data_IF_055132364736
#
_entry.id   IF_055132364736
#
_cell.length_a   1.000
_cell.length_b   1.000
_cell.length_c   1.000
_cell.angle_alpha   90.00
_cell.angle_beta   90.00
_cell.angle_gamma   90.00
#
_symmetry.space_group_name_H-M   'P 1'
#
loop_
_entity.id
_entity.type
_entity.pdbx_description
1 polymer ?
#
# COMPACT_ATOMS: atom_id res chain seq x y z
N UNK A 1 2.31 -16.46 9.58
CA UNK A 1 3.40 -15.63 9.44
C UNK A 1 3.26 -14.20 10.03
N UNK A 2 3.99 -12.97 9.80
CA UNK A 2 3.37 -11.77 10.11
C UNK A 2 2.34 -11.05 9.11
N UNK A 3 2.91 -11.60 7.64
CA UNK A 3 1.83 -11.19 6.31
C UNK A 3 0.37 -12.29 6.72
N UNK A 4 0.36 -12.80 7.50
CA UNK A 4 -0.80 -14.01 7.65
C UNK A 4 -1.57 -13.65 8.91
N UNK A 5 -1.27 -13.12 9.74
CA UNK A 5 -1.50 -12.39 11.39
C UNK A 5 -1.88 -11.33 10.42
N UNK A 6 -1.66 -10.03 9.64
CA UNK A 6 -2.15 -8.66 9.17
C UNK A 6 -3.40 -9.35 8.37
N UNK A 7 -3.27 -10.28 7.50
CA UNK A 7 -4.45 -10.89 7.03
C UNK A 7 -5.80 -10.78 7.91
N UNK A 8 -5.87 -11.88 8.41
CA UNK A 8 -6.67 -12.31 9.63
C UNK A 8 -7.12 -11.03 10.51
N UNK A 9 -6.16 -9.94 11.11
CA UNK A 9 -6.92 -8.96 11.72
C UNK A 9 -7.39 -7.46 10.61
N UNK A 10 -7.28 -8.05 9.73
CA UNK A 10 -7.96 -7.25 8.51
C UNK A 10 -9.01 -7.75 8.22
N UNK A 11 -9.26 -9.12 8.26
CA UNK A 11 -10.83 -9.69 8.06
C UNK A 11 -11.58 -9.53 9.38
N UNK A 12 -11.03 -9.46 10.94
CA UNK A 12 -11.50 -9.32 11.99
C UNK A 12 -12.06 -7.65 12.22
N UNK A 13 -10.96 -6.86 11.27
CA UNK A 13 -11.90 -5.29 11.53
C UNK A 13 -12.47 -4.85 10.56
N UNK A 14 -12.53 -5.56 9.34
CA UNK A 14 -13.93 -5.17 8.49
C UNK A 14 -15.14 -5.54 9.21
N UNK A 15 -15.09 -6.94 9.91
CA UNK A 15 -16.35 -7.10 10.48
C UNK A 15 -16.71 -5.87 11.95
N UNK A 16 -15.58 -5.87 12.77
CA UNK A 16 -15.90 -4.57 13.95
C UNK A 16 -16.56 -3.39 13.54
N UNK A 17 -15.98 -2.74 11.65
CA UNK A 17 -16.52 -1.91 11.50
C UNK A 17 -18.17 -2.26 10.76
N UNK A 18 -18.25 -3.34 10.09
CA UNK A 18 -19.64 -3.35 9.74
C UNK A 18 -20.48 -3.11 10.65
N UNK A 19 -20.48 -4.07 12.31
CA UNK A 19 -20.69 -4.14 13.28
C UNK A 19 -21.47 -2.76 13.76
N UNK A 20 -19.57 -2.13 13.87
CA UNK A 20 -20.36 -0.25 14.56
C UNK A 20 -21.03 0.22 13.31
N UNK A 21 -20.95 0.21 12.24
CA UNK A 21 -22.17 0.88 11.16
C UNK A 21 -23.62 0.38 11.71
N UNK A 22 -23.94 -0.95 12.22
CA UNK A 22 -25.12 -1.05 12.70
C UNK A 22 -25.77 -0.81 14.13
N UNK A 23 -24.70 -1.03 14.87
CA UNK A 23 -24.77 -0.43 16.47
C UNK A 23 -23.30 0.26 16.70
N UNK A 24 -23.81 1.83 17.00
CA UNK A 24 -22.93 2.57 17.31
C UNK A 24 -22.28 2.31 18.55
N UNK A 25 -22.68 1.30 19.69
CA UNK A 25 -22.11 0.97 20.75
C UNK A 25 -20.83 0.19 20.47
N UNK A 26 -20.79 -0.26 19.66
CA UNK A 26 -19.71 -0.96 18.67
C UNK A 26 -18.84 -0.30 18.28
N UNK A 27 -18.38 0.90 18.35
CA UNK A 27 -17.42 1.43 17.88
C UNK A 27 -16.21 1.39 18.63
N UNK A 28 -16.34 1.33 20.04
CA UNK A 28 -14.92 1.14 20.62
C UNK A 28 -14.40 -0.53 20.11
N UNK A 29 -14.56 -1.29 19.87
CA UNK A 29 -14.36 -2.26 19.32
C UNK A 29 -13.85 -2.20 18.20
N UNK A 30 -14.62 -1.58 17.04
CA UNK A 30 -13.77 -1.09 15.71
C UNK A 30 -12.47 -0.47 15.74
N UNK A 31 -12.32 0.48 16.98
CA UNK A 31 -11.31 1.16 17.06
C UNK A 31 -9.93 0.48 17.72
N UNK A 32 -10.31 -0.82 18.61
CA UNK A 32 -9.72 -1.29 19.07
C UNK A 32 -9.06 -2.46 17.80
N UNK A 33 -9.96 -2.43 17.23
CA UNK A 33 -9.33 -3.21 15.82
C UNK A 33 -8.54 -2.76 14.96
N UNK A 34 -8.71 -1.53 14.63
CA UNK A 34 -7.64 -0.65 13.95
C UNK A 34 -6.41 -0.31 14.42
N UNK A 35 -6.45 -0.15 15.76
CA UNK A 35 -4.91 -0.57 16.33
C UNK A 35 -4.12 -1.42 16.38
N UNK A 36 -4.89 -2.81 16.67
CA UNK A 36 -4.25 -4.02 16.36
C UNK A 36 -3.77 -4.00 15.15
N UNK A 37 -4.81 -3.62 13.89
CA UNK A 37 -4.40 -3.92 12.55
C UNK A 37 -3.02 -2.76 11.77
N UNK A 38 -2.96 -1.91 12.50
CA UNK A 38 -1.63 -1.35 12.72
C UNK A 38 -0.42 -1.67 13.11
N UNK A 39 -0.71 -2.40 14.25
CA UNK A 39 0.37 -2.94 14.56
C UNK A 39 0.62 -4.21 13.94
N UNK A 40 -0.26 -5.22 13.41
CA UNK A 40 0.05 -6.36 12.64
C UNK A 40 0.53 -6.20 11.50
N UNK A 41 0.36 -4.66 10.60
CA UNK A 41 0.63 -3.98 9.25
C UNK A 41 2.00 -4.16 9.66
N UNK A 42 2.69 -3.14 10.80
CA UNK A 42 3.67 -2.94 10.79
C UNK A 42 4.74 -4.20 10.92
N UNK A 43 4.96 -4.90 11.73
CA UNK A 43 5.13 -6.07 11.91
C UNK A 43 5.36 -7.31 10.17
N UNK A 44 3.79 -6.80 9.54
CA UNK A 44 4.29 -8.15 8.51
C UNK A 44 5.25 -6.77 7.20
N UNK A 45 5.37 -5.80 7.53
CA UNK A 45 5.72 -4.55 6.75
C UNK A 45 7.32 -5.45 6.84
N UNK A 46 7.45 -5.23 8.00
CA UNK A 46 9.13 -5.91 8.15
C UNK A 46 9.27 -6.99 8.33
N UNK A 47 8.52 -8.02 8.54
CA UNK A 47 8.58 -9.40 7.79
C UNK A 47 9.27 -9.34 5.91
N UNK A 48 8.09 -9.20 5.24
CA UNK A 48 8.27 -8.74 3.75
C UNK A 48 9.57 -7.90 3.54
N UNK A 49 9.86 -6.73 4.21
CA UNK A 49 11.13 -6.22 3.84
C UNK A 49 12.34 -6.86 3.81
N UNK A 50 12.54 -8.07 4.70
CA UNK A 50 13.20 -8.57 5.24
C UNK A 50 13.27 -10.43 4.61
N UNK A 51 12.32 -10.94 4.67
CA UNK A 51 12.50 -12.19 3.94
C UNK A 51 11.72 -12.44 2.21
N UNK A 52 10.97 -11.12 2.23
CA UNK A 52 10.19 -10.99 0.60
C UNK A 52 11.48 -10.54 0.03
N UNK A 53 12.32 -9.33 -0.23
CA UNK A 53 13.10 -9.10 -0.72
C UNK A 53 14.12 -10.01 -0.68
N UNK A 54 14.81 -11.05 0.35
CA UNK A 54 15.82 -12.06 -0.26
C UNK A 54 15.46 -13.34 -0.79
N UNK A 55 14.50 -13.26 -0.93
CA UNK A 55 13.67 -14.40 -2.47
C UNK A 55 13.46 -13.86 -3.17
N UNK A 56 13.72 -12.71 -3.82
CA UNK A 56 13.84 -12.49 -5.17
C UNK A 56 15.03 -12.34 -6.01
N UNK A 57 15.09 -12.40 -7.44
CA UNK A 57 16.23 -12.36 -7.70
C UNK A 57 16.60 -11.24 -8.29
N UNK A 58 18.07 -10.98 -8.58
CA UNK A 58 19.13 -9.62 -8.78
C UNK A 58 17.87 -8.65 -9.68
N UNK A 59 17.42 -9.23 -10.80
CA UNK A 59 16.91 -8.47 -11.25
C UNK A 59 15.09 -7.89 -10.89
N UNK A 60 14.51 -8.75 -10.12
CA UNK A 60 13.38 -8.23 -9.46
C UNK A 60 13.91 -7.65 -7.91
N UNK A 61 14.99 -7.44 -7.47
CA UNK A 61 15.37 -6.73 -6.76
C UNK A 61 16.00 -5.35 -7.23
N UNK A 62 16.35 -5.47 -8.24
CA UNK A 62 16.46 -4.12 -8.65
C UNK A 62 15.71 -3.15 -9.14
N UNK A 63 14.54 -4.24 -9.83
CA UNK A 63 13.05 -3.75 -10.47
C UNK A 63 12.28 -2.83 -8.84
N UNK A 64 12.48 -3.45 -7.96
CA UNK A 64 12.30 -3.03 -6.78
C UNK A 64 12.72 -1.62 -6.28
N UNK A 65 14.04 -1.76 -6.05
CA UNK A 65 15.02 -0.83 -5.63
C UNK A 65 14.48 0.28 -6.71
N UNK A 66 13.95 0.08 -7.68
CA UNK A 66 14.17 1.01 -8.47
C UNK A 66 12.80 2.05 -8.98
N UNK A 67 11.62 1.03 -8.54
CA UNK A 67 10.05 1.89 -8.84
C UNK A 67 10.14 2.00 -6.78
N UNK A 68 11.12 1.77 -5.76
CA UNK A 68 11.05 2.76 -4.96
C UNK A 68 11.46 3.91 -4.92
N UNK A 69 12.54 4.21 -5.48
CA UNK A 69 13.12 5.92 -5.68
C UNK A 69 12.61 6.62 -6.88
N UNK A 70 11.30 5.89 -7.74
CA UNK A 70 10.66 6.37 -8.52
C UNK A 70 8.72 6.84 -7.65
N UNK A 71 8.81 6.19 -6.76
CA UNK A 71 7.56 6.10 -5.71
C UNK A 71 8.19 7.46 -4.94
N UNK A 72 9.14 7.82 -4.58
CA UNK A 72 9.68 9.02 -3.30
C UNK A 72 9.43 9.93 -4.54
N UNK A 73 10.35 10.04 -5.63
CA UNK A 73 9.74 11.40 -6.50
C UNK A 73 8.36 11.78 -7.12
N UNK A 74 7.71 10.76 -6.90
CA UNK A 74 6.16 10.80 -7.31
C UNK A 74 5.18 11.27 -6.14
N UNK A 75 6.08 10.65 -5.00
CA UNK A 75 4.84 11.22 -3.50
C UNK A 75 5.76 12.48 -2.57
N UNK A 76 7.33 12.95 -3.90
CA UNK A 76 6.91 14.45 -3.45
C UNK A 76 6.02 15.65 -3.66
N UNK A 77 5.66 15.90 -2.97
CA UNK A 77 4.63 17.35 -3.08
C UNK A 77 5.18 18.43 -3.74
N UNK A 78 6.77 18.89 -3.76
CA UNK A 78 7.86 19.70 -3.69
C UNK A 78 7.66 19.16 -5.21
N UNK A 79 8.07 18.05 -5.53
CA UNK A 79 8.08 18.17 -7.08
C UNK A 79 7.35 18.67 -8.23
N UNK A 80 7.65 18.71 -9.60
CA UNK A 80 6.81 19.40 -10.40
C UNK A 80 5.79 18.15 -11.37
N UNK A 81 4.61 18.53 -11.18
CA UNK A 81 3.50 17.75 -11.03
C UNK A 81 3.61 16.44 -12.76
N UNK A 82 4.00 17.04 -13.83
CA UNK A 82 4.38 15.98 -14.48
C UNK A 82 5.31 14.99 -14.28
N UNK A 83 6.39 15.61 -13.87
CA UNK A 83 7.40 14.63 -13.27
C UNK A 83 7.28 13.43 -12.49
N UNK A 84 6.40 13.85 -11.13
CA UNK A 84 5.71 13.21 -10.34
C UNK A 84 4.84 12.13 -11.14
N UNK A 85 3.92 12.19 -12.28
CA UNK A 85 3.04 11.18 -12.85
C UNK A 85 4.20 10.63 -13.68
N UNK A 86 5.05 11.12 -14.21
CA UNK A 86 5.77 9.80 -15.15
C UNK A 86 6.61 9.23 -14.20
N UNK A 87 7.35 9.43 -13.05
CA UNK A 87 7.78 8.64 -11.80
C UNK A 87 6.61 7.29 -11.47
N UNK A 88 5.47 8.04 -10.86
CA UNK A 88 4.15 7.32 -10.48
C UNK A 88 4.26 6.11 -11.51
N UNK A 89 3.67 6.47 -13.31
CA UNK A 89 3.71 5.22 -14.11
C UNK A 89 4.67 4.33 -14.15
N UNK A 90 5.83 4.68 -13.93
CA UNK A 90 6.97 4.15 -14.10
C UNK A 90 7.25 3.24 -13.04
N UNK A 91 6.89 3.28 -11.81
CA UNK A 91 6.84 2.79 -10.75
C UNK A 91 6.20 1.70 -10.36
N UNK A 92 4.62 2.09 -10.76
CA UNK A 92 3.57 0.88 -11.48
C UNK A 92 4.56 -0.07 -12.08
N UNK A 93 4.61 0.29 -13.76
CA UNK A 93 5.53 -0.66 -14.39
C UNK A 93 5.95 -1.76 -14.44
N UNK A 94 7.06 -1.17 -13.04
CA UNK A 94 8.26 -1.78 -12.68
C UNK A 94 8.13 -2.65 -11.58
N UNK A 95 7.05 -2.28 -10.73
CA UNK A 95 5.95 -3.55 -9.87
C UNK A 95 5.98 -4.03 -9.99
N UNK A 96 4.72 -4.47 -11.25
CA UNK A 96 4.47 -5.12 -12.09
C UNK A 96 4.88 -6.67 -12.73
N UNK A 97 6.13 -5.98 -12.79
CA UNK A 97 7.12 -7.29 -13.37
C UNK A 97 7.46 -8.41 -11.91
N UNK A 98 7.25 -7.85 -10.98
CA UNK A 98 7.81 -8.52 -9.41
C UNK A 98 6.72 -9.38 -8.52
N UNK A 99 5.74 -8.25 -8.63
CA UNK A 99 4.35 -8.75 -8.40
C UNK A 99 3.29 -8.77 -8.72
N UNK A 100 2.44 -9.28 -8.44
CA UNK A 100 1.09 -9.20 -8.83
C UNK A 100 0.32 -8.34 -8.38
N UNK A 101 0.31 -6.89 -8.28
CA UNK A 101 -0.79 -5.82 -7.95
C UNK A 101 -1.79 -6.04 -7.95
N UNK A 102 -3.07 -6.71 -6.99
CA UNK A 102 -4.37 -6.70 -6.88
C UNK A 102 -4.64 -5.60 -7.67
N UNK A 103 -5.83 -5.54 -8.21
CA UNK A 103 -6.96 -4.58 -9.41
C UNK A 103 -7.10 -3.61 -8.69
N UNK A 104 -7.38 -3.73 -6.96
CA UNK A 104 -8.00 -2.55 -6.17
C UNK A 104 -6.68 -1.58 -6.10
N UNK A 105 -5.33 -2.20 -6.00
CA UNK A 105 -4.28 -1.76 -5.19
C UNK A 105 -3.50 -0.96 -6.79
N UNK A 106 -3.97 -0.95 -7.86
CA UNK A 106 -3.52 -0.46 -8.98
C UNK A 106 -4.79 0.74 -9.78
N UNK A 107 -5.90 0.62 -9.13
CA UNK A 107 -7.18 1.37 -8.92
C UNK A 107 -6.95 2.78 -8.11
N UNK A 108 -6.30 2.46 -6.92
CA UNK A 108 -5.96 3.17 -6.12
C UNK A 108 -5.16 3.96 -6.34
N UNK A 109 -4.19 3.53 -7.05
CA UNK A 109 -2.77 4.25 -7.81
C UNK A 109 -3.08 5.00 -9.17
N UNK A 110 -4.02 4.58 -9.55
CA UNK A 110 -4.71 5.54 -11.01
C UNK A 110 -5.91 6.66 -10.58
N UNK A 111 -6.26 6.45 -9.13
CA UNK A 111 -7.17 7.70 -8.64
C UNK A 111 -5.87 8.36 -7.63
N UNK A 112 -4.88 7.84 -7.38
CA UNK A 112 -4.13 9.10 -6.91
C UNK A 112 -3.37 9.74 -8.05
N UNK A 113 -2.93 9.13 -9.44
CA UNK A 113 -2.23 9.94 -10.37
C UNK A 113 -3.66 10.25 -10.63
N UNK A 114 -4.76 10.41 -11.42
CA UNK A 114 -5.60 11.09 -11.76
C UNK A 114 -5.81 12.24 -10.94
N UNK A 115 -5.84 12.26 -9.33
CA UNK A 115 -5.55 13.91 -8.27
C UNK A 115 -4.53 14.64 -8.92
N UNK A 116 -3.52 13.98 -9.02
CA UNK A 116 -2.30 14.73 -9.67
C UNK A 116 -2.24 15.58 -10.77
N UNK A 117 -2.96 15.02 -11.59
CA UNK A 117 -3.77 16.02 -12.93
C UNK A 117 -4.47 16.92 -12.88
N UNK A 118 -5.45 16.99 -11.38
CA UNK A 118 -6.36 18.27 -11.17
C UNK A 118 -6.12 19.07 -10.53
N UNK A 119 -4.59 18.76 -9.70
CA UNK A 119 -3.81 19.59 -9.11
C UNK A 119 -3.06 20.73 -10.22
N UNK A 120 -2.80 20.65 -11.17
CA UNK A 120 -1.94 21.09 -12.21
C UNK A 120 -3.06 22.11 -13.12
N UNK A 121 -4.37 22.39 -12.98
CA UNK A 121 -5.42 22.94 -13.82
C UNK A 121 -5.78 24.16 -12.56
#
# INVERSE_FOLDING_TARGET
PPTEKFQEQLVLTEDARSDAVRNPHKTAQYEAAVKRLEKDWEAARGHAKRKGFSTLDDAEQDAIRRAQSLLDIALDENAFAPERRAAMHKAVALLRTVVDLPDTAVSAIDHRVTRLELEDR
#
